data_IF_427229531622
#
_entry.id   IF_427229531622
#
_cell.length_a   1.000
_cell.length_b   1.000
_cell.length_c   1.000
_cell.angle_alpha   90.00
_cell.angle_beta   90.00
_cell.angle_gamma   90.00
#
_symmetry.space_group_name_H-M   'P 1'
#
loop_
_entity.id
_entity.type
_entity.pdbx_description
1 polymer ?
#
# COMPACT_ATOMS: atom_id res chain seq x y z
N UNK A 1 10.16 10.92 17.67
CA UNK A 1 9.41 10.42 16.36
C UNK A 1 9.85 11.25 15.55
N UNK A 2 10.91 10.16 14.34
CA UNK A 2 11.36 10.35 13.53
C UNK A 2 10.44 10.39 12.52
N UNK A 3 10.84 11.86 11.33
CA UNK A 3 9.98 12.29 10.38
C UNK A 3 10.35 11.97 8.81
N UNK A 4 9.79 11.79 8.09
CA UNK A 4 10.73 11.41 6.90
C UNK A 4 10.02 12.38 5.98
N UNK A 5 10.72 13.11 4.65
CA UNK A 5 10.34 13.83 3.44
C UNK A 5 10.27 13.33 2.08
N UNK A 6 9.11 12.68 1.98
CA UNK A 6 9.09 11.99 0.58
C UNK A 6 8.61 12.63 -0.76
N UNK A 7 9.08 12.42 -1.58
CA UNK A 7 8.52 12.68 -3.02
C UNK A 7 7.27 11.58 -3.68
N UNK A 8 6.41 12.13 -3.92
CA UNK A 8 5.92 10.59 -5.09
C UNK A 8 5.66 11.70 -6.44
N UNK A 9 5.67 11.13 -7.42
CA UNK A 9 5.72 10.99 -8.54
C UNK A 9 5.03 10.11 -9.47
N UNK A 10 4.06 10.21 -10.35
CA UNK A 10 3.43 9.57 -10.94
C UNK A 10 4.62 9.82 -12.27
N UNK A 11 5.12 8.69 -12.88
CA UNK A 11 5.87 8.32 -13.93
C UNK A 11 5.42 7.83 -15.19
N UNK A 12 5.93 8.42 -16.14
CA UNK A 12 5.20 8.48 -17.87
C UNK A 12 4.04 9.28 -17.66
N UNK A 13 3.98 10.70 -17.24
CA UNK A 13 3.09 11.87 -17.58
C UNK A 13 3.33 13.05 -17.65
N UNK A 14 3.87 13.79 -18.60
CA UNK A 14 3.94 15.33 -18.84
C UNK A 14 2.95 15.98 -19.12
N UNK A 15 2.80 17.85 -18.14
CA UNK A 15 4.02 17.67 -16.93
C UNK A 15 3.56 16.53 -15.91
N UNK A 16 5.02 16.32 -15.38
CA UNK A 16 5.33 15.78 -14.41
C UNK A 16 4.25 16.27 -13.10
N UNK A 17 3.72 14.86 -12.52
CA UNK A 17 2.22 15.11 -11.39
C UNK A 17 3.03 14.04 -10.35
N UNK A 18 3.46 14.89 -9.63
CA UNK A 18 4.00 14.66 -8.29
C UNK A 18 3.59 15.79 -6.78
N UNK A 19 3.77 15.17 -6.01
CA UNK A 19 3.64 15.85 -4.21
C UNK A 19 4.73 15.50 -3.05
N UNK A 20 4.51 15.90 -2.29
CA UNK A 20 5.75 15.89 -1.66
C UNK A 20 5.00 16.09 0.40
N UNK A 21 5.58 15.00 1.36
CA UNK A 21 4.97 15.29 1.87
C UNK A 21 5.60 14.57 3.19
N UNK A 22 5.07 15.28 4.31
CA UNK A 22 5.80 14.59 5.76
C UNK A 22 5.28 13.15 6.17
N UNK A 23 5.85 12.12 6.41
CA UNK A 23 5.23 11.28 7.20
C UNK A 23 6.30 10.53 8.31
N UNK A 24 5.84 10.23 9.44
CA UNK A 24 6.07 9.55 10.43
C UNK A 24 7.19 7.90 9.68
N UNK A 25 8.36 7.80 10.53
CA UNK A 25 9.04 6.70 9.90
C UNK A 25 8.64 5.29 10.29
N UNK A 26 8.02 5.10 10.99
CA UNK A 26 7.03 3.97 11.39
C UNK A 26 5.59 4.06 10.63
N UNK A 27 5.20 4.71 9.45
CA UNK A 27 4.21 4.76 8.71
C UNK A 27 4.72 3.25 8.00
N UNK A 28 2.96 2.23 7.95
CA UNK A 28 3.17 1.04 7.47
C UNK A 28 3.57 1.20 6.26
N UNK A 29 3.48 0.01 5.08
CA UNK A 29 3.56 0.08 3.40
C UNK A 29 2.07 0.37 3.28
N UNK A 30 1.24 -0.24 3.68
CA UNK A 30 -0.23 -0.30 3.74
C UNK A 30 -1.14 0.97 3.66
N UNK A 31 -0.38 2.01 5.77
CA UNK A 31 -0.76 3.09 5.82
C UNK A 31 -0.10 4.12 4.52
N UNK A 32 1.17 3.63 3.73
CA UNK A 32 1.66 4.46 2.46
C UNK A 32 0.76 4.57 1.82
N UNK A 33 0.39 3.10 1.09
CA UNK A 33 -1.11 3.22 -0.14
C UNK A 33 -2.06 3.51 0.55
N UNK A 34 -2.65 4.06 1.17
CA UNK A 34 -3.76 4.46 1.50
C UNK A 34 -3.44 6.38 1.23
N UNK A 35 -2.61 6.94 1.72
CA UNK A 35 -2.35 8.17 1.81
C UNK A 35 -2.01 8.47 0.00
N UNK A 36 -1.42 7.34 -0.23
CA UNK A 36 -0.69 7.97 -1.99
C UNK A 36 -2.58 7.90 -2.43
N UNK A 37 -3.53 6.95 -2.31
CA UNK A 37 -4.71 7.03 -2.75
C UNK A 37 -5.31 8.25 -2.97
N UNK A 38 -5.02 8.79 -1.27
CA UNK A 38 -6.11 9.93 -1.50
C UNK A 38 -5.32 11.40 -1.69
N UNK A 39 -3.99 11.12 -1.94
CA UNK A 39 -3.43 12.39 -2.68
C UNK A 39 -3.66 12.32 -4.31
N UNK A 40 -3.87 11.19 -4.65
CA UNK A 40 -3.51 11.19 -5.98
C UNK A 40 -5.06 11.36 -6.41
N UNK A 41 -6.45 11.37 -5.64
CA UNK A 41 -7.83 10.95 -5.81
C UNK A 41 -7.96 9.72 -6.19
N UNK A 42 -7.40 8.70 -6.01
CA UNK A 42 -7.63 7.47 -6.85
C UNK A 42 -8.63 6.42 -5.39
N UNK A 43 -9.04 5.62 -6.12
CA UNK A 43 -9.75 4.93 -5.67
C UNK A 43 -9.16 3.51 -5.43
N UNK A 44 -9.44 2.69 -4.60
CA UNK A 44 -9.17 1.56 -3.71
C UNK A 44 -9.23 0.09 -4.68
N UNK A 45 -9.07 0.58 -5.68
CA UNK A 45 -10.19 -0.51 -7.28
C UNK A 45 -8.81 -1.70 -7.79
N UNK A 46 -7.42 -1.76 -7.99
CA UNK A 46 -6.79 -2.52 -8.28
C UNK A 46 -5.87 -2.95 -7.01
N UNK A 47 -5.37 -3.88 -7.21
CA UNK A 47 -3.68 -4.55 -6.67
C UNK A 47 -2.94 -3.49 -6.66
N UNK A 48 -2.40 -3.56 -5.84
CA UNK A 48 -0.81 -2.31 -5.78
C UNK A 48 0.17 -3.40 -5.02
N UNK A 49 1.34 -3.22 -5.26
CA UNK A 49 2.62 -3.61 -4.44
C UNK A 49 3.87 -2.47 -4.68
N UNK A 50 4.60 -3.02 -3.58
CA UNK A 50 5.55 -1.89 -3.40
C UNK A 50 7.25 -2.62 -3.86
N UNK A 51 8.04 -2.32 -4.83
CA UNK A 51 8.75 -3.15 -4.68
C UNK A 51 9.93 -2.18 -4.29
N UNK A 52 10.70 -2.87 -3.17
CA UNK A 52 11.59 -2.13 -2.71
C UNK A 52 13.24 -2.87 -2.85
N UNK A 53 14.26 -2.33 -2.86
CA UNK A 53 15.86 -3.34 -2.94
C UNK A 53 15.54 -4.97 -3.78
N UNK A 54 14.56 -4.69 -4.61
CA UNK A 54 14.71 -6.50 -5.40
C UNK A 54 13.76 -7.23 -4.15
N UNK A 55 13.00 -6.58 -3.43
CA UNK A 55 12.29 -7.46 -3.02
C UNK A 55 10.34 -6.78 -2.71
N UNK A 56 9.60 -7.66 -3.42
CA UNK A 56 8.34 -6.98 -3.29
C UNK A 56 7.32 -7.13 -2.15
N UNK A 57 6.23 -6.40 -1.91
CA UNK A 57 5.78 -6.30 -1.13
C UNK A 57 4.12 -6.35 -1.03
N UNK A 58 3.11 -6.47 -0.69
CA UNK A 58 1.71 -6.19 -0.79
C UNK A 58 0.90 -7.31 0.07
N UNK A 59 -0.13 -6.88 0.03
CA UNK A 59 -1.16 -7.43 0.43
C UNK A 59 -1.74 -9.04 -0.06
N UNK A 60 -1.95 -10.20 0.42
CA UNK A 60 -2.14 -11.46 -0.04
C UNK A 60 -3.41 -11.30 -0.02
N UNK A 61 -4.34 -11.14 -1.22
CA UNK A 61 -5.67 -11.56 -1.48
C UNK A 61 -5.88 -13.03 -1.67
N UNK A 62 -7.09 -13.53 -1.01
CA UNK A 62 -7.80 -15.21 -1.63
C UNK A 62 -7.70 -15.11 -3.11
N UNK A 63 -6.80 -16.38 -3.74
CA UNK A 63 -6.58 -16.18 -5.03
C UNK A 63 -5.37 -15.35 -5.63
N UNK A 64 -4.49 -14.60 -5.09
CA UNK A 64 -3.48 -13.97 -5.62
C UNK A 64 -2.09 -14.73 -5.60
N UNK A 65 -1.56 -14.24 -6.62
CA UNK A 65 0.28 -14.87 -6.38
C UNK A 65 0.77 -14.68 -4.76
N UNK A 66 1.40 -15.21 -3.99
CA UNK A 66 1.63 -15.40 -3.12
C UNK A 66 3.52 -14.53 -3.09
N UNK A 67 3.55 -13.38 -2.26
CA UNK A 67 4.70 -13.07 -2.19
C UNK A 67 5.48 -14.44 -1.39
N UNK A 68 6.68 -14.66 -1.73
CA UNK A 68 7.63 -15.58 -1.46
C UNK A 68 8.47 -15.63 0.00
N UNK A 69 7.96 -14.57 0.40
CA UNK A 69 9.11 -13.95 1.87
C UNK A 69 8.21 -13.88 2.90
N UNK A 70 6.63 -13.99 2.81
CA UNK A 70 5.59 -14.47 3.91
C UNK A 70 6.42 -15.38 4.48
N UNK A 71 6.55 -15.47 6.16
CA UNK A 71 6.55 -16.81 7.30
C UNK A 71 5.08 -17.34 7.21
N UNK A 72 4.77 -18.43 7.37
CA UNK A 72 3.76 -18.95 6.66
C UNK A 72 3.03 -18.61 8.10
N UNK A 73 1.72 -17.97 8.12
CA UNK A 73 1.29 -17.72 9.47
C UNK A 73 0.11 -18.70 9.69
N UNK A 74 0.19 -19.52 10.08
CA UNK A 74 -0.93 -20.63 10.10
C UNK A 74 -2.42 -20.60 10.09
N UNK A 75 -3.10 -21.16 9.73
CA UNK A 75 -4.62 -20.70 9.52
C UNK A 75 -5.36 -20.57 10.94
N UNK A 76 -6.12 -19.26 10.82
CA UNK A 76 -6.75 -18.34 11.61
C UNK A 76 -7.92 -18.36 11.09
N UNK A 77 -8.85 -20.13 11.16
CA UNK A 77 -10.50 -19.86 11.30
C UNK A 77 -11.10 -18.75 11.90
N UNK A 78 -11.65 -17.49 11.51
CA UNK A 78 -12.89 -16.73 12.12
C UNK A 78 -13.63 -16.10 11.05
N UNK A 79 -14.46 -16.24 10.54
CA UNK A 79 -15.53 -15.43 10.26
C UNK A 79 -15.99 -14.58 10.58
N UNK A 80 -16.42 -13.13 10.47
CA UNK A 80 -17.78 -12.62 10.12
C UNK A 80 -17.79 -11.20 9.48
N UNK A 81 -18.55 -11.45 8.53
CA UNK A 81 -18.72 -10.28 7.15
C UNK A 81 -18.92 -8.79 8.90
N UNK A 82 -18.86 -7.23 8.36
CA UNK A 82 -19.69 -6.26 8.54
C UNK A 82 -19.50 -5.24 7.00
N UNK A 83 -20.84 -5.67 6.55
CA UNK A 83 -21.22 -4.17 5.76
C UNK A 83 -21.01 -2.91 6.19
N UNK A 84 -20.55 -2.34 5.24
CA UNK A 84 -20.24 -0.62 5.64
C UNK A 84 -21.31 -0.87 4.97
N UNK A 85 -22.47 -0.05 5.78
CA UNK A 85 -23.66 0.77 5.72
C UNK A 85 -22.97 2.53 5.72
N UNK A 86 -23.86 2.84 4.97
CA UNK A 86 -23.78 4.70 4.69
C UNK A 86 -22.74 5.52 5.97
#
# INVERSE_FOLDING_TARGET
>A
MKVYVIKIAVRGVSPMVWRRLRIAADTSLAALHFIIQIIQGWGDDHLHQFHIYGKDYGITYEGSIGFPDKPETGSARRGTGRKYDD
#
